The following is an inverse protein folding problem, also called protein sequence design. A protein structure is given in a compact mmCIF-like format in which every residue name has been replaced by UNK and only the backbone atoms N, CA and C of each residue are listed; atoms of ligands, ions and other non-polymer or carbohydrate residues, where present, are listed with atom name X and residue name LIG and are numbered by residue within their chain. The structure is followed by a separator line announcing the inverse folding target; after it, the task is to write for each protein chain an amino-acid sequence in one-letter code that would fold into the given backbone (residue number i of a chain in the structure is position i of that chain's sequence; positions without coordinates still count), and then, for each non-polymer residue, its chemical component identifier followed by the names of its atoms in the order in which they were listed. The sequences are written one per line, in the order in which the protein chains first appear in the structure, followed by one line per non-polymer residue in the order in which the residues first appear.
data_IF_644456717240
#
_entry.id   IF_644456717240
#
_cell.length_a   1.000
_cell.length_b   1.000
_cell.length_c   1.000
_cell.angle_alpha   90.00
_cell.angle_beta   90.00
_cell.angle_gamma   90.00
#
_symmetry.space_group_name_H-M   'P 1'
#
loop_
_entity.id
_entity.type
_entity.pdbx_description
1 polymer ?
#
# COMPACT_ATOMS: atom_id res chain seq x y z
N UNK A 1 -9.55 -10.58 0.29
CA UNK A 1 -9.18 -9.38 -0.55
C UNK A 1 -7.17 -9.45 -0.27
N UNK A 2 -6.97 -8.80 -1.20
CA UNK A 2 -5.27 -8.76 -1.86
C UNK A 2 -4.79 -7.97 -0.41
N UNK A 3 -3.93 -7.82 -0.41
CA UNK A 3 -2.86 -7.19 1.42
C UNK A 3 -3.09 -5.84 0.20
N UNK A 4 -2.60 -5.38 -1.40
CA UNK A 4 -2.59 -4.67 -2.02
C UNK A 4 -3.82 -3.44 -2.20
N UNK A 5 -4.88 -3.90 -2.08
CA UNK A 5 -5.83 -3.41 -2.66
C UNK A 5 -6.57 -2.77 -0.80
N UNK A 6 -6.20 -3.35 -0.30
CA UNK A 6 -6.41 -2.89 1.43
C UNK A 6 -5.76 -1.90 1.69
N UNK A 7 -3.67 -1.90 1.65
CA UNK A 7 -3.24 -0.71 1.09
C UNK A 7 -3.61 0.57 0.06
N UNK A 8 -3.88 0.30 -0.64
CA UNK A 8 -4.39 1.20 -1.61
C UNK A 8 -5.78 2.03 -1.07
N UNK A 9 -6.87 1.30 -0.61
CA UNK A 9 -7.99 1.82 -0.12
C UNK A 9 -7.32 2.87 1.43
N UNK A 10 -6.24 2.36 2.24
CA UNK A 10 -5.90 3.20 3.11
C UNK A 10 -5.03 4.40 2.82
N UNK A 11 -4.48 4.50 2.02
CA UNK A 11 -3.75 5.25 1.24
C UNK A 11 -5.10 6.33 1.06
N UNK A 12 -5.80 5.98 -0.05
CA UNK A 12 -6.93 7.08 -0.71
C UNK A 12 -8.01 7.57 0.75
N UNK A 13 -8.17 6.70 1.35
CA UNK A 13 -8.69 6.81 3.08
C UNK A 13 -8.36 7.92 3.77
N UNK A 14 -6.95 7.17 4.21
CA UNK A 14 -5.90 8.64 5.02
C UNK A 14 -6.19 9.99 3.63
N UNK A 15 -6.33 10.23 3.16
CA UNK A 15 -6.35 11.38 2.10
C UNK A 15 -4.80 11.95 1.53
N UNK A 16 -4.27 10.52 1.87
CA UNK A 16 -2.71 10.25 1.28
C UNK A 16 -2.25 10.42 -0.25
N UNK A 17 -1.38 11.26 -0.98
CA UNK A 17 -1.56 11.19 -2.39
C UNK A 17 -0.57 9.99 -2.75
N UNK A 18 -1.02 9.28 -3.31
CA UNK A 18 -0.94 8.25 -3.76
C UNK A 18 0.55 8.74 -4.72
N UNK A 19 0.48 9.64 -5.41
CA UNK A 19 2.01 10.65 -6.27
C UNK A 19 2.45 10.12 -5.25
N UNK A 20 2.74 11.27 -4.36
CA UNK A 20 3.94 10.83 -3.53
C UNK A 20 4.03 9.76 -2.65
N UNK A 21 3.61 9.61 -2.43
CA UNK A 21 3.75 7.77 -1.42
C UNK A 21 4.76 7.05 -2.78
N UNK A 22 4.71 7.39 -4.33
CA UNK A 22 4.94 6.13 -5.00
C UNK A 22 6.41 7.30 -4.95
N UNK A 23 6.25 8.77 -4.83
CA UNK A 23 7.83 9.01 -5.07
C UNK A 23 8.68 9.00 -4.04
N UNK A 24 8.06 8.55 -3.09
CA UNK A 24 8.60 8.54 -1.70
C UNK A 24 9.33 6.76 -1.86
N UNK A 25 8.38 6.08 -1.67
CA UNK A 25 8.99 4.71 -1.22
C UNK A 25 9.31 4.09 -2.96
N UNK A 26 8.82 4.80 -4.25
CA UNK A 26 9.83 4.42 -5.10
C UNK A 26 8.46 3.04 -5.74
N UNK A 27 7.37 3.17 -5.14
CA UNK A 27 6.71 1.80 -5.89
C UNK A 27 5.90 2.77 -6.88
N UNK A 28 5.01 1.79 -8.08
CA UNK A 28 4.53 2.25 -8.83
C UNK A 28 3.03 2.79 -8.67
N UNK A 29 2.37 3.90 -8.81
CA UNK A 29 1.44 4.29 -8.74
C UNK A 29 0.08 3.37 -8.68
N UNK A 30 0.17 2.83 -10.01
CA UNK A 30 -0.43 2.17 -10.52
C UNK A 30 -0.65 0.87 -9.31
N UNK A 31 -0.25 0.41 -8.65
CA UNK A 31 -0.46 -0.26 -6.93
C UNK A 31 -0.93 0.38 -6.21
N UNK A 32 -0.69 1.63 -5.89
CA UNK A 32 -1.40 2.63 -4.80
C UNK A 32 -2.83 3.13 -5.30
N UNK A 33 -3.73 2.68 -6.04
CA UNK A 33 -4.87 2.99 -6.70
C UNK A 33 -5.66 2.02 -6.26
N UNK A 34 -7.05 2.26 -5.58
CA UNK A 34 -7.82 0.80 -4.93
C UNK A 34 -8.46 0.20 -6.43
N UNK A 35 -8.80 -0.37 -6.10
CA UNK A 35 -9.21 -1.84 -7.31
C UNK A 35 -8.03 -1.94 -7.88
N UNK A 36 -6.49 -2.02 -7.61
CA UNK A 36 -5.40 -2.31 -8.09
C UNK A 36 -5.38 -3.83 -8.99
N UNK A 37 -4.98 -4.76 -9.84
CA UNK A 37 -4.88 -5.99 -10.12
C UNK A 37 -3.87 -6.02 -9.89
N UNK A 38 -2.92 -5.42 -9.88
CA UNK A 38 -1.51 -5.22 -9.58
C UNK A 38 -1.18 -6.25 -8.27
N UNK A 39 -0.26 -6.31 -8.05
CA UNK A 39 0.37 -7.01 -6.39
C UNK A 39 1.62 -6.22 -6.06
N UNK A 40 1.86 -5.73 -4.86
CA UNK A 40 2.93 -4.92 -4.38
C UNK A 40 3.89 -6.87 -3.86
N UNK A 41 5.38 -6.28 -4.31
CA UNK A 41 6.16 -7.39 -4.37
C UNK A 41 6.36 -7.11 -2.18
N UNK A 42 7.17 -8.46 -2.22
CA UNK A 42 7.37 -8.22 -0.26
C UNK A 42 7.97 -6.72 0.17
N UNK A 43 9.23 -6.40 -0.59
CA UNK A 43 9.90 -5.75 -0.39
C UNK A 43 8.99 -4.19 -0.63
N UNK A 44 8.62 -3.77 -1.70
CA UNK A 44 7.14 -2.46 -1.52
C UNK A 44 6.26 -2.82 -0.70
N UNK A 45 5.75 -3.63 -0.41
CA UNK A 45 4.77 -3.84 0.77
C UNK A 45 5.51 -3.44 1.94
N UNK A 46 6.66 -4.09 2.16
CA UNK A 46 7.30 -3.19 3.51
C UNK A 46 8.05 -1.78 3.76
N UNK A 47 8.31 -1.28 2.73
CA UNK A 47 8.72 -0.08 2.45
C UNK A 47 7.44 0.99 2.92
N UNK A 48 6.31 0.22 2.17
CA UNK A 48 4.88 1.33 2.23
C UNK A 48 3.97 0.99 3.69
N UNK A 49 4.21 -0.16 4.74
CA UNK A 49 4.08 -0.08 5.62
C UNK A 49 5.13 0.46 6.94
N UNK A 50 6.03 0.89 6.46
CA UNK A 50 7.78 1.73 6.95
C UNK A 50 7.13 3.59 6.89
N UNK A 51 6.88 3.45 5.44
CA UNK A 51 6.27 4.62 5.23
C UNK A 51 4.99 5.28 5.94
N UNK A 52 4.02 4.66 5.88
CA UNK A 52 2.64 5.02 6.95
C UNK A 52 2.57 4.49 7.64
N UNK A 53 3.84 4.21 8.62
CA UNK A 53 3.64 3.84 10.07
C UNK A 53 2.78 2.72 10.20
N UNK A 54 2.54 1.63 9.73
CA UNK A 54 1.49 0.31 9.76
C UNK A 54 2.36 -0.90 9.86
N UNK A 55 2.01 -1.52 10.41
CA UNK A 55 2.48 -3.14 10.78
C UNK A 55 2.02 -3.97 9.79
N UNK A 56 3.00 -4.63 9.04
CA UNK A 56 2.58 -5.33 8.08
C UNK A 56 1.25 -6.37 8.33
N UNK A 57 1.63 -6.71 9.90
CA UNK A 57 0.66 -7.59 10.46
C UNK A 57 -1.34 -7.43 10.83
N UNK A 58 -1.03 -5.85 10.61
CA UNK A 58 -2.33 -5.30 10.28
C UNK A 58 -3.17 -5.60 9.46
N UNK A 59 -2.41 -5.16 7.98
CA UNK A 59 -2.77 -5.70 6.81
C UNK A 59 -2.81 -6.97 6.70
N UNK A 60 -2.02 -8.26 6.48
CA UNK A 60 -1.68 -9.48 6.39
C UNK A 60 -3.10 -10.01 6.63
N UNK A 61 -4.01 -9.39 7.67
CA UNK A 61 -5.02 -10.29 7.84
C UNK A 61 -4.86 -11.76 8.10
N UNK A 62 -4.64 -12.29 9.19
CA UNK A 62 -4.24 -13.48 9.73
C UNK A 62 -6.21 -13.46 11.00
N UNK A 63 -6.69 -14.10 10.38
CA UNK A 63 -7.73 -14.46 10.91
C UNK A 63 -8.24 -15.93 11.05
#
# INVERSE_FOLDING_TARGET
MKVTNRLANYIAQQHISPERVAMDTGVALEKLVPETEETLEAGEFLELCLYLGIRPEDMDGRE
#
